data_IF_052159398259
#
_entry.id   IF_052159398259
#
_cell.length_a   1.000
_cell.length_b   1.000
_cell.length_c   1.000
_cell.angle_alpha   90.00
_cell.angle_beta   90.00
_cell.angle_gamma   90.00
#
_symmetry.space_group_name_H-M   'P 1'
#
loop_
_entity.id
_entity.type
_entity.pdbx_description
1 polymer ?
#
# COMPACT_ATOMS: atom_id res chain seq x y z
N UNK A 1 -10.01 -2.86 -10.21
CA UNK A 1 -9.05 -2.70 -11.17
C UNK A 1 -8.90 -1.75 -12.30
N UNK A 2 -9.74 -0.88 -11.59
CA UNK A 2 -9.70 0.82 -12.32
C UNK A 2 -10.55 1.75 -11.25
N UNK A 3 -12.07 1.47 -11.62
CA UNK A 3 -13.17 1.91 -10.79
C UNK A 3 -12.73 1.58 -9.01
N UNK A 4 -12.01 0.58 -8.80
CA UNK A 4 -11.41 0.85 -7.16
C UNK A 4 -10.57 1.22 -7.12
N UNK A 5 -9.33 2.09 -7.66
CA UNK A 5 -8.56 2.58 -7.73
C UNK A 5 -8.93 4.26 -7.69
N UNK A 6 -9.95 4.58 -8.58
CA UNK A 6 -10.81 5.92 -8.57
C UNK A 6 -11.68 6.02 -7.40
N UNK A 7 -12.27 4.79 -7.10
CA UNK A 7 -13.03 4.99 -5.67
C UNK A 7 -12.45 5.60 -4.46
N UNK A 8 -10.80 4.61 -4.59
CA UNK A 8 -10.47 4.92 -3.11
C UNK A 8 -9.73 6.65 -3.60
N UNK A 9 -8.75 6.79 -4.65
CA UNK A 9 -8.46 8.03 -4.69
C UNK A 9 -9.83 9.38 -4.37
N UNK A 10 -11.01 8.47 -4.99
CA UNK A 10 -12.09 9.99 -4.51
C UNK A 10 -13.07 9.71 -3.11
N UNK A 11 -11.56 8.88 -2.09
CA UNK A 11 -12.76 8.70 -0.83
C UNK A 11 -13.65 7.96 -0.56
N UNK A 12 -14.51 7.17 -1.77
CA UNK A 12 -15.46 6.09 -1.67
C UNK A 12 -15.04 5.00 -1.47
N UNK A 13 -13.92 4.66 -1.26
CA UNK A 13 -13.51 3.77 -0.58
C UNK A 13 -12.17 4.51 0.65
N UNK A 14 -11.71 3.36 1.23
CA UNK A 14 -10.52 3.82 2.42
C UNK A 14 -10.07 2.66 2.80
N UNK A 15 -9.72 1.19 2.31
CA UNK A 15 -9.15 0.59 2.19
C UNK A 15 -9.27 -0.63 1.25
N UNK A 16 -8.02 -1.15 0.54
CA UNK A 16 -7.88 -1.60 -0.33
C UNK A 16 -6.79 -2.92 0.04
N UNK A 17 -7.81 -4.22 -0.31
CA UNK A 17 -6.36 -5.43 0.00
C UNK A 17 -5.97 -6.01 -1.62
N UNK A 18 -4.48 -5.73 -1.26
CA UNK A 18 -3.89 -6.27 -2.64
C UNK A 18 -2.29 -7.15 -2.60
N UNK A 19 -2.11 -7.76 -3.47
CA UNK A 19 -0.92 -8.60 -3.45
C UNK A 19 0.08 -7.90 -4.26
N UNK A 20 1.51 -8.74 -4.52
CA UNK A 20 2.34 -7.67 -4.71
C UNK A 20 2.26 -7.11 -6.37
N UNK A 21 1.45 -7.42 -6.80
CA UNK A 21 1.26 -7.09 -7.97
C UNK A 21 0.53 -5.22 -7.54
N UNK A 22 0.21 -5.13 -7.11
CA UNK A 22 -0.11 -3.73 -6.80
C UNK A 22 1.45 -2.70 -6.35
N UNK A 23 2.20 -3.44 -5.96
CA UNK A 23 3.46 -2.50 -5.30
C UNK A 23 3.90 -1.94 -6.74
N UNK A 24 3.90 -2.45 -7.69
CA UNK A 24 4.75 -1.96 -8.94
C UNK A 24 3.66 -1.62 -10.07
N UNK A 25 3.37 -0.38 -10.65
CA UNK A 25 2.62 0.01 -11.81
C UNK A 25 1.14 0.10 -11.54
N UNK A 26 1.37 0.08 -10.62
CA UNK A 26 -0.45 1.00 -9.77
C UNK A 26 -0.29 1.96 -9.70
N UNK A 27 -0.95 3.23 -9.84
CA UNK A 27 -0.58 4.58 -9.35
C UNK A 27 -2.13 4.43 -7.80
N UNK A 28 -1.18 4.45 -6.68
CA UNK A 28 -2.15 4.48 -5.39
C UNK A 28 -1.76 5.69 -4.46
N UNK A 29 -2.70 6.64 -4.46
CA UNK A 29 -2.11 7.49 -3.66
C UNK A 29 -1.71 7.41 -2.87
N UNK A 30 -1.08 8.64 -1.57
CA UNK A 30 -0.67 8.53 -0.18
C UNK A 30 -1.84 7.95 0.49
N UNK A 31 -1.37 7.21 1.14
CA UNK A 31 -2.35 6.31 2.63
C UNK A 31 -1.34 7.02 3.70
N UNK A 32 -2.12 6.88 4.85
CA UNK A 32 -1.95 6.69 6.39
C UNK A 32 -1.58 5.61 7.13
N UNK A 33 -2.49 4.93 6.06
CA UNK A 33 -1.37 3.31 6.41
C UNK A 33 -1.39 2.61 5.74
N UNK A 34 0.19 1.76 5.71
CA UNK A 34 0.15 0.37 5.12
C UNK A 34 0.52 -0.64 5.62
N UNK A 35 -0.21 -1.73 5.41
CA UNK A 35 0.09 -2.87 6.21
C UNK A 35 0.63 -4.15 5.30
N UNK A 36 1.61 -4.48 5.50
CA UNK A 36 2.74 -5.75 5.16
C UNK A 36 1.94 -7.00 5.36
N UNK A 37 1.48 -7.79 5.01
CA UNK A 37 0.95 -9.03 5.69
C UNK A 37 2.26 -10.28 5.87
N UNK A 38 3.06 -9.94 4.75
CA UNK A 38 4.32 -11.05 4.44
C UNK A 38 5.67 -9.89 4.32
N UNK A 39 7.00 -10.27 4.70
CA UNK A 39 8.13 -9.53 4.59
C UNK A 39 8.28 -9.50 3.08
N UNK A 40 8.87 -8.10 2.50
CA UNK A 40 9.26 -7.79 1.58
C UNK A 40 10.23 -8.56 1.20
N UNK A 41 10.55 -9.29 -0.21
CA UNK A 41 11.16 -10.42 -1.36
C UNK A 41 12.59 -9.42 -1.20
N UNK A 42 12.40 -8.08 -1.43
CA UNK A 42 13.52 -7.08 -2.15
C UNK A 42 12.95 -5.88 -1.47
N UNK A 43 14.29 -5.36 -1.79
CA UNK A 43 14.86 -3.93 -1.83
C UNK A 43 13.70 -3.16 -2.24
N UNK A 44 13.24 -3.25 -3.38
CA UNK A 44 12.81 -2.64 -4.38
C UNK A 44 11.30 -2.83 -3.94
N UNK A 45 10.34 -3.95 -3.87
CA UNK A 45 9.28 -4.08 -2.57
C UNK A 45 8.87 -3.21 -1.42
N UNK A 46 9.90 -3.14 -0.65
CA UNK A 46 10.14 -2.29 0.71
C UNK A 46 10.27 -1.21 0.16
N UNK A 47 10.84 -0.68 -0.80
CA UNK A 47 10.90 0.80 -0.98
C UNK A 47 9.70 1.36 -1.34
N UNK A 48 9.29 0.69 -2.21
CA UNK A 48 7.54 0.90 -3.62
C UNK A 48 6.66 1.22 -2.32
N UNK A 49 6.57 -0.17 -1.30
CA UNK A 49 5.97 -0.22 -0.47
C UNK A 49 5.55 0.80 0.67
N UNK A 50 6.79 1.30 1.31
CA UNK A 50 7.05 1.89 2.12
C UNK A 50 6.55 3.39 1.37
N UNK A 51 6.88 3.81 0.01
CA UNK A 51 6.58 5.17 -0.55
C UNK A 51 4.77 5.20 -0.88
N UNK A 52 3.95 4.07 -0.45
CA UNK A 52 2.39 4.52 -0.57
C UNK A 52 1.76 4.92 1.31
N UNK A 53 3.07 5.03 2.21
CA UNK A 53 2.86 5.34 3.20
C UNK A 53 3.60 6.72 3.40
N UNK A 54 2.88 7.86 2.73
CA UNK A 54 3.66 9.34 2.67
C UNK A 54 2.64 10.35 3.03
N UNK A 55 2.05 10.27 3.54
CA UNK A 55 0.95 11.52 4.74
C UNK A 55 1.69 11.58 5.84
N UNK A 56 1.46 12.83 6.13
CA UNK A 56 2.17 13.04 7.87
C UNK A 56 1.38 12.13 8.43
N UNK A 57 2.00 11.34 9.24
CA UNK A 57 1.60 10.63 10.56
C UNK A 57 1.60 9.37 10.33
N UNK A 58 1.91 8.80 8.86
CA UNK A 58 1.58 8.19 8.23
C UNK A 58 2.23 6.38 8.63
N UNK A 59 1.85 5.45 9.00
CA UNK A 59 2.17 4.52 9.50
C UNK A 59 2.65 3.20 8.21
N UNK A 60 3.98 2.42 8.76
CA UNK A 60 4.30 1.79 7.95
C UNK A 60 4.40 0.05 8.29
N UNK A 61 3.36 -0.13 8.72
CA UNK A 61 3.40 -1.83 9.66
C UNK A 61 4.18 -3.32 8.78
N UNK A 62 4.76 -3.55 9.22
CA UNK A 62 5.42 -5.57 8.25
C UNK A 62 4.61 -6.40 9.64
N UNK A 63 4.01 -7.13 9.37
CA UNK A 63 3.68 -7.98 10.21
C UNK A 63 4.34 -9.10 10.24
N UNK A 64 4.86 -10.17 11.12
CA UNK A 64 5.50 -11.04 11.02
C UNK A 64 4.75 -12.13 12.02
N UNK A 65 4.75 -13.34 11.55
CA UNK A 65 4.39 -14.93 12.20
C UNK A 65 4.93 -14.83 13.43
N UNK A 66 4.19 -15.58 14.19
CA UNK A 66 4.39 -15.52 15.46
C UNK A 66 5.96 -16.70 16.10
#
# INVERSE_FOLDING_TARGET
>A
NQLTLADFSEGRLNLIFATQVAEEGVDIQPCNLVIRFDMPKTATSLIQSRGRARMADSQFIVMVPE
#
